data_IF_219165216345
#
_entry.id   IF_219165216345
#
_cell.length_a   1.000
_cell.length_b   1.000
_cell.length_c   1.000
_cell.angle_alpha   90.00
_cell.angle_beta   90.00
_cell.angle_gamma   90.00
#
_symmetry.space_group_name_H-M   'P 1'
#
loop_
_entity.id
_entity.type
_entity.pdbx_description
1 polymer ?
#
# COMPACT_ATOMS: atom_id res chain seq x y z
N UNK A 1 -6.32 10.74 4.54
CA UNK A 1 -7.12 10.20 5.44
C UNK A 1 -7.95 9.08 5.41
N UNK A 2 -8.11 7.92 5.46
CA UNK A 2 -9.01 6.52 5.29
C UNK A 2 -10.02 7.45 6.17
N UNK A 3 -11.19 7.86 5.32
CA UNK A 3 -12.24 7.81 6.24
C UNK A 3 -12.97 7.01 5.72
N UNK A 4 -13.36 5.85 7.34
CA UNK A 4 -14.09 4.93 7.74
C UNK A 4 -15.85 5.52 7.24
N UNK A 5 -16.47 5.23 6.43
CA UNK A 5 -17.48 6.23 5.61
C UNK A 5 -18.57 5.94 6.79
N UNK A 6 -18.82 4.72 7.21
CA UNK A 6 -19.83 4.30 8.37
C UNK A 6 -19.07 3.85 9.89
N UNK A 7 -18.12 4.38 10.61
CA UNK A 7 -17.52 4.28 11.49
C UNK A 7 -18.81 5.06 12.46
N UNK A 8 -18.60 4.60 13.79
CA UNK A 8 -19.24 4.85 15.01
C UNK A 8 -18.63 5.73 15.44
N UNK A 9 -18.59 7.14 15.95
CA UNK A 9 -17.58 7.95 16.53
C UNK A 9 -18.19 7.01 18.36
N UNK A 10 -16.45 6.97 19.22
CA UNK A 10 -16.89 6.61 20.67
C UNK A 10 -16.03 7.54 21.08
N UNK A 11 -16.40 8.07 22.34
CA UNK A 11 -15.36 8.80 23.02
C UNK A 11 -14.66 7.72 23.51
N UNK A 12 -12.78 8.22 24.27
CA UNK A 12 -12.30 7.56 24.87
C UNK A 12 -12.79 7.18 26.82
N UNK A 13 -13.77 7.80 26.74
CA UNK A 13 -14.71 7.71 27.97
C UNK A 13 -15.38 6.80 28.09
N UNK A 14 -16.04 6.50 26.79
CA UNK A 14 -17.07 5.43 26.62
C UNK A 14 -16.58 4.41 26.00
N UNK A 15 -15.34 4.34 25.48
CA UNK A 15 -14.68 3.03 25.51
C UNK A 15 -14.27 2.41 26.37
N UNK A 16 -13.61 3.40 27.52
CA UNK A 16 -13.23 2.87 28.99
C UNK A 16 -14.34 2.28 29.61
N UNK A 17 -15.39 2.88 29.26
CA UNK A 17 -16.56 2.19 29.87
C UNK A 17 -16.84 0.95 29.42
N UNK A 18 -17.09 0.64 28.16
CA UNK A 18 -17.25 -0.49 27.03
C UNK A 18 -16.34 -1.46 27.32
N UNK A 19 -15.51 -1.29 27.53
CA UNK A 19 -13.63 -2.07 27.98
C UNK A 19 -13.48 -2.89 26.54
N UNK A 20 -12.22 -3.49 26.65
CA UNK A 20 -11.96 -4.18 25.08
C UNK A 20 -12.34 -4.99 24.66
N UNK A 21 -13.77 -6.01 25.71
CA UNK A 21 -14.17 -6.96 25.48
C UNK A 21 -14.97 -7.00 24.51
N UNK A 22 -15.85 -5.73 25.15
CA UNK A 22 -17.18 -5.14 24.22
C UNK A 22 -16.46 -4.42 22.45
N UNK A 23 -15.34 -3.59 22.75
CA UNK A 23 -14.96 -3.19 21.78
C UNK A 23 -14.16 -4.00 20.62
N UNK A 24 -13.87 -5.34 21.14
CA UNK A 24 -13.09 -7.17 20.38
C UNK A 24 -14.69 -7.46 19.76
N UNK A 25 -15.95 -7.41 20.58
CA UNK A 25 -17.30 -7.53 20.01
C UNK A 25 -17.55 -7.21 18.78
N UNK A 26 -17.97 -5.59 18.96
CA UNK A 26 -18.43 -5.01 17.79
C UNK A 26 -17.38 -5.21 16.61
N UNK A 27 -16.27 -5.44 16.75
CA UNK A 27 -15.39 -5.47 15.63
C UNK A 27 -15.67 -7.13 15.12
N UNK A 28 -15.67 -7.70 15.80
CA UNK A 28 -15.73 -9.25 15.23
C UNK A 28 -17.58 -9.10 14.33
N UNK A 29 -18.19 -8.13 15.16
CA UNK A 29 -19.70 -8.19 14.39
C UNK A 29 -19.43 -7.54 12.92
N UNK A 30 -18.34 -6.83 12.71
CA UNK A 30 -18.06 -6.25 11.49
C UNK A 30 -18.20 -4.68 11.64
N UNK A 31 -18.75 -4.02 13.35
CA UNK A 31 -18.85 -2.99 13.16
C UNK A 31 -17.55 -1.82 13.29
N UNK A 32 -17.23 -0.48 12.36
CA UNK A 32 -16.06 0.29 12.50
C UNK A 32 -16.13 0.82 13.44
N UNK A 33 -15.60 1.37 14.42
CA UNK A 33 -15.34 2.38 16.05
C UNK A 33 -14.27 3.19 15.67
N UNK A 34 -14.50 4.50 15.46
CA UNK A 34 -13.60 5.42 15.93
C UNK A 34 -13.57 6.34 17.14
N UNK A 35 -12.64 5.85 17.77
CA UNK A 35 -12.17 6.33 19.49
C UNK A 35 -12.15 7.67 19.38
N UNK A 36 -12.61 8.75 20.12
CA UNK A 36 -12.28 10.34 20.06
C UNK A 36 -11.80 10.87 21.21
N UNK A 37 -11.13 11.94 21.23
CA UNK A 37 -10.41 12.58 22.51
C UNK A 37 -10.86 13.83 22.25
N UNK A 38 -11.66 14.51 22.74
CA UNK A 38 -12.19 15.86 22.43
C UNK A 38 -12.29 15.94 21.41
N UNK A 39 -13.58 15.46 20.74
CA UNK A 39 -14.14 15.69 19.36
C UNK A 39 -12.99 15.25 18.62
N UNK A 40 -11.48 14.76 18.54
CA UNK A 40 -10.57 14.54 17.30
C UNK A 40 -10.47 13.05 17.67
N UNK A 41 -10.74 12.41 16.46
CA UNK A 41 -10.12 11.40 16.27
C UNK A 41 -8.85 10.88 16.26
N UNK A 42 -8.48 9.42 17.22
CA UNK A 42 -7.44 9.56 17.96
C UNK A 42 -6.70 7.48 17.90
N UNK A 43 -8.16 6.82 17.48
CA UNK A 43 -7.93 5.53 17.04
C UNK A 43 -8.95 4.98 16.09
N UNK A 44 -8.73 4.03 15.94
CA UNK A 44 -9.72 3.09 14.98
C UNK A 44 -10.10 1.84 15.56
N UNK A 45 -11.03 1.43 15.71
CA UNK A 45 -10.99 -0.41 16.27
C UNK A 45 -11.97 -0.98 14.90
N UNK A 46 -11.70 -1.77 14.16
CA UNK A 46 -11.46 -2.66 13.20
C UNK A 46 -11.25 -4.08 13.31
N UNK A 47 -12.35 -4.97 12.32
CA UNK A 47 -11.87 -6.70 12.49
C UNK A 47 -10.77 -6.88 11.57
N UNK A 48 -10.35 -7.81 12.14
CA UNK A 48 -8.72 -7.85 11.37
C UNK A 48 -8.93 -8.32 9.65
N UNK A 49 -10.38 -9.17 9.61
CA UNK A 49 -10.36 -9.32 8.56
C UNK A 49 -10.68 -8.39 7.45
N UNK A 50 -11.08 -7.17 8.25
CA UNK A 50 -11.90 -6.16 7.29
C UNK A 50 -10.45 -5.06 7.12
N UNK A 51 -9.47 -4.96 8.22
CA UNK A 51 -7.96 -4.01 8.32
C UNK A 51 -7.31 -5.04 6.86
N UNK A 52 -7.17 -6.57 6.47
CA UNK A 52 -6.16 -7.21 5.48
C UNK A 52 -7.38 -6.69 4.39
N UNK A 53 -8.25 -6.68 4.22
CA UNK A 53 -9.29 -5.95 2.79
C UNK A 53 -8.44 -4.46 2.74
N UNK A 54 -8.30 -3.61 3.45
CA UNK A 54 -7.90 -2.58 3.31
C UNK A 54 -6.54 -2.15 2.93
N UNK A 55 -5.91 -3.19 3.55
CA UNK A 55 -4.14 -3.39 3.12
C UNK A 55 -4.04 -4.14 1.68
N UNK A 56 -4.94 -4.80 1.30
CA UNK A 56 -5.19 -5.54 -0.07
C UNK A 56 -5.44 -4.63 -1.16
N UNK A 57 -6.75 -4.45 -0.67
CA UNK A 57 -7.19 -2.46 -2.04
C UNK A 57 -5.98 -1.57 -1.89
N UNK A 58 -5.39 -1.01 -0.95
CA UNK A 58 -4.50 0.08 -1.41
C UNK A 58 -3.13 -0.90 -1.85
N UNK A 59 -2.76 -1.92 -1.48
CA UNK A 59 -1.43 -3.08 -2.60
C UNK A 59 -2.37 -3.13 -4.21
N UNK A 60 -3.35 -3.51 -4.19
CA UNK A 60 -4.00 -3.40 -5.67
C UNK A 60 -3.85 -1.80 -6.60
N UNK A 61 -4.03 -0.68 -5.58
CA UNK A 61 -4.22 0.44 -6.33
C UNK A 61 -2.47 1.29 -6.22
N UNK A 62 -1.44 0.40 -5.61
CA UNK A 62 -0.49 0.88 -6.20
C UNK A 62 -0.19 0.01 -7.29
N UNK A 63 -0.11 -0.86 -7.39
CA UNK A 63 -0.08 -1.76 -8.91
C UNK A 63 -0.76 -1.16 -9.63
N UNK A 64 -1.88 -0.91 -9.39
CA UNK A 64 -2.72 -0.55 -10.69
C UNK A 64 -1.90 0.97 -11.00
N UNK A 65 -1.19 2.23 -9.96
CA UNK A 65 -1.34 3.37 -10.31
C UNK A 65 0.54 2.78 -11.33
N UNK A 66 1.05 1.40 -10.84
CA UNK A 66 1.82 1.66 -11.48
C UNK A 66 1.98 1.26 -12.81
N UNK A 67 1.23 0.60 -13.70
CA UNK A 67 0.95 -0.54 -14.49
C UNK A 67 0.34 1.00 -15.32
N UNK A 68 -0.65 1.52 -15.23
CA UNK A 68 -1.56 3.07 -15.90
C UNK A 68 0.24 3.61 -16.16
N UNK A 69 0.93 4.23 -14.59
CA UNK A 69 2.49 5.15 -15.36
C UNK A 69 2.68 4.30 -16.34
N UNK A 70 3.21 2.88 -16.44
CA UNK A 70 3.78 2.53 -17.56
C UNK A 70 3.09 2.44 -18.56
N UNK A 71 2.00 2.13 -18.86
CA UNK A 71 0.89 3.00 -19.55
C UNK A 71 1.01 3.73 -20.75
N UNK A 72 1.05 4.87 -19.72
CA UNK A 72 1.06 6.55 -20.32
C UNK A 72 2.28 6.43 -20.74
N UNK A 73 3.33 6.34 -19.90
CA UNK A 73 4.91 6.79 -20.62
C UNK A 73 5.32 5.92 -21.11
N UNK A 74 5.08 4.47 -21.49
CA UNK A 74 5.91 3.53 -22.88
C UNK A 74 5.24 4.14 -23.89
N UNK A 75 6.81 4.80 -24.38
CA UNK A 75 6.35 5.61 -25.62
C UNK A 75 6.70 4.38 -26.85
N UNK A 76 6.32 2.98 -26.71
CA UNK A 76 6.43 1.63 -27.61
C UNK A 76 7.47 1.35 -27.89
N UNK A 77 8.85 2.25 -28.04
CA UNK A 77 10.43 2.24 -28.09
C UNK A 77 11.13 1.01 -27.98
N UNK A 78 11.73 0.00 -28.23
CA UNK A 78 12.39 -0.75 -27.83
C UNK A 78 13.64 -0.97 -28.38
N UNK A 79 15.07 -0.87 -27.70
CA UNK A 79 16.04 -0.71 -27.91
C UNK A 79 16.76 -2.41 -27.83
N UNK A 80 17.76 -2.60 -28.48
CA UNK A 80 18.42 -3.63 -28.68
C UNK A 80 19.26 -3.72 -27.74
N UNK A 81 19.93 -5.06 -27.03
CA UNK A 81 20.93 -4.91 -26.16
C UNK A 81 22.33 -4.69 -26.83
N UNK A 82 22.32 -4.90 -28.10
CA UNK A 82 23.39 -4.16 -29.26
C UNK A 82 23.61 -2.63 -29.26
N UNK A 83 21.89 -1.81 -29.52
CA UNK A 83 22.24 -0.55 -29.50
C UNK A 83 22.39 -0.42 -28.24
N UNK A 84 22.24 -0.79 -27.31
CA UNK A 84 22.83 -0.18 -25.65
C UNK A 84 24.86 -0.32 -25.81
N UNK A 85 24.72 -1.69 -25.85
CA UNK A 85 26.29 -1.77 -25.63
C UNK A 85 27.16 -0.82 -26.78
N UNK A 86 26.79 -0.65 -28.00
CA UNK A 86 27.08 0.38 -28.81
C UNK A 86 27.02 2.23 -28.58
N UNK A 87 25.89 2.41 -27.64
CA UNK A 87 25.86 3.64 -27.37
C UNK A 87 26.90 3.82 -25.74
N UNK A 88 27.27 2.96 -25.61
CA UNK A 88 28.49 2.73 -24.33
C UNK A 88 29.49 2.57 -25.20
N UNK A 89 29.86 2.75 -26.30
CA UNK A 89 31.26 2.58 -27.19
C UNK A 89 31.88 0.87 -26.87
N UNK A 90 31.05 0.00 -26.45
CA UNK A 90 31.53 -1.31 -26.42
C UNK A 90 31.26 -1.88 -28.05
N UNK A 91 31.19 -3.48 -28.00
CA UNK A 91 30.79 -4.38 -28.41
C UNK A 91 30.54 -5.48 -27.35
N UNK A 92 29.81 -6.85 -28.02
CA UNK A 92 29.47 -7.93 -26.92
C UNK A 92 30.96 -8.61 -26.28
N UNK A 93 31.78 -8.59 -27.81
CA UNK A 93 33.46 -9.40 -27.70
C UNK A 93 33.89 -8.28 -26.75
N UNK A 94 34.21 -7.42 -26.48
CA UNK A 94 34.67 -5.79 -25.77
C UNK A 94 34.39 -6.36 -24.54
N UNK A 95 33.24 -6.44 -24.09
CA UNK A 95 32.61 -6.76 -22.81
C UNK A 95 32.95 -8.35 -22.65
N UNK A 96 32.99 -9.09 -23.07
CA UNK A 96 33.23 -10.54 -23.01
C UNK A 96 35.00 -10.58 -22.76
N UNK A 97 35.82 -9.72 -23.02
CA UNK A 97 36.97 -9.24 -23.02
C UNK A 97 37.33 -8.86 -21.34
N UNK A 98 36.41 -8.51 -21.34
CA UNK A 98 36.78 -8.04 -19.38
C UNK A 98 37.01 -8.95 -18.70
N UNK A 99 37.75 -9.12 -17.84
CA UNK A 99 37.99 -10.37 -16.74
C UNK A 99 37.22 -9.38 -15.53
N UNK A 100 36.45 -10.73 -15.12
CA UNK A 100 35.89 -9.71 -13.63
C UNK A 100 36.89 -9.97 -12.37
N UNK A 101 37.18 -9.39 -12.04
CA UNK A 101 37.93 -8.63 -11.10
C UNK A 101 36.91 -8.87 -9.71
N UNK A 102 37.44 -10.42 -9.40
CA UNK A 102 36.98 -11.41 -8.22
C UNK A 102 37.57 -10.45 -7.00
#
# INVERSE_FOLDING_TARGET
>A
MVVLKDAHELSVTDATKRGVAGLVADAESGADLVVTRRQQPVAAVIGVRRLTELEEAAADLRDLALVLSRAVTDTGRRTSLDEVIAAFGHTRESLAAIEDDE
#
